data_IF_691089808442
#
_entry.id   IF_691089808442
#
_cell.length_a   1.000
_cell.length_b   1.000
_cell.length_c   1.000
_cell.angle_alpha   90.00
_cell.angle_beta   90.00
_cell.angle_gamma   90.00
#
_symmetry.space_group_name_H-M   'P 1'
#
loop_
_entity.id
_entity.type
_entity.pdbx_description
1 polymer ?
#
# COMPACT_ATOMS: atom_id res chain seq x y z
N UNK A 1 10.95 3.75 20.36
CA UNK A 1 11.16 3.79 18.71
C UNK A 1 10.96 2.81 18.15
N UNK A 2 10.62 2.82 16.52
CA UNK A 2 10.08 2.31 16.02
C UNK A 2 10.10 0.77 16.01
N UNK A 3 9.33 -0.37 15.01
CA UNK A 3 10.10 -1.51 14.61
C UNK A 3 10.01 -1.55 13.11
N UNK A 4 11.23 -1.96 12.58
CA UNK A 4 11.74 -2.44 11.48
C UNK A 4 11.21 -3.27 10.71
N UNK A 5 10.36 -3.67 9.61
CA UNK A 5 9.57 -4.95 8.96
C UNK A 5 10.67 -4.62 7.63
N UNK A 6 10.53 -6.28 7.41
CA UNK A 6 10.99 -6.93 6.04
C UNK A 6 9.74 -7.45 5.74
N UNK A 7 9.37 -7.92 4.46
CA UNK A 7 8.07 -8.42 3.87
C UNK A 7 9.20 -9.07 2.52
N UNK A 8 8.96 -10.08 2.54
CA UNK A 8 8.99 -11.41 1.01
C UNK A 8 10.18 -10.71 0.39
N UNK A 9 11.55 -10.37 1.14
CA UNK A 9 12.62 -9.43 0.27
C UNK A 9 12.34 -8.75 -0.63
N UNK A 10 11.25 -7.78 -0.31
CA UNK A 10 10.67 -7.02 -1.60
C UNK A 10 10.46 -5.65 -0.87
N UNK A 11 10.34 -5.54 0.47
CA UNK A 11 9.91 -4.23 0.94
C UNK A 11 10.38 -4.25 2.23
N UNK A 12 11.18 -2.68 2.84
CA UNK A 12 11.22 -2.52 4.16
C UNK A 12 11.14 -1.45 4.64
N UNK A 13 9.89 -1.71 5.84
CA UNK A 13 9.72 0.08 6.24
C UNK A 13 9.93 -0.16 7.73
N UNK A 14 9.20 0.95 8.22
CA UNK A 14 9.19 1.30 9.62
C UNK A 14 8.18 1.34 10.38
N UNK A 15 7.55 1.24 10.81
CA UNK A 15 6.25 0.69 11.98
C UNK A 15 6.73 1.65 13.11
N UNK A 16 4.93 2.56 13.80
CA UNK A 16 5.26 3.19 14.92
C UNK A 16 5.24 2.12 16.04
N UNK A 17 5.56 2.01 17.30
CA UNK A 17 5.67 1.03 18.21
C UNK A 17 4.67 0.70 18.69
N UNK A 18 4.16 -0.05 18.93
CA UNK A 18 3.18 -1.12 19.46
C UNK A 18 2.51 -1.26 18.46
N UNK A 19 2.34 -1.76 17.54
CA UNK A 19 1.41 -2.51 16.65
C UNK A 19 1.67 -3.41 16.74
N UNK A 20 0.42 -4.58 16.51
CA UNK A 20 0.25 -5.91 16.74
C UNK A 20 1.32 -6.39 14.88
N UNK A 21 1.34 -7.46 14.85
CA UNK A 21 2.41 -7.98 13.64
C UNK A 21 1.95 -9.43 13.70
N UNK A 22 1.28 -9.46 12.29
CA UNK A 22 0.59 -10.86 11.93
C UNK A 22 0.97 -11.74 10.80
N UNK A 23 0.42 -12.51 10.51
CA UNK A 23 0.38 -13.01 8.75
C UNK A 23 -0.94 -13.82 8.35
N UNK A 24 -2.01 -13.19 7.94
CA UNK A 24 -3.14 -13.90 7.35
C UNK A 24 -2.37 -14.65 6.04
N UNK A 25 -3.77 -15.67 5.59
CA UNK A 25 -3.48 -16.17 4.02
C UNK A 25 -4.97 -15.68 3.86
N UNK A 26 -4.57 -15.10 2.20
CA UNK A 26 -5.74 -14.76 1.34
C UNK A 26 -5.24 -15.59 0.15
N UNK A 27 -6.12 -16.30 -0.50
CA UNK A 27 -6.21 -16.75 -1.60
C UNK A 27 -5.57 -17.68 -1.68
N UNK A 28 -4.59 -18.05 -0.91
CA UNK A 28 -3.19 -18.98 -0.99
C UNK A 28 -2.45 -17.91 -0.82
N UNK A 29 -2.29 -17.07 -0.70
CA UNK A 29 -1.67 -15.63 -0.65
C UNK A 29 -0.92 -15.28 0.82
N UNK A 30 0.01 -15.36 1.13
CA UNK A 30 0.51 -14.71 2.63
C UNK A 30 0.43 -13.22 2.58
N UNK A 31 -0.09 -12.76 3.31
CA UNK A 31 -0.62 -11.16 3.43
C UNK A 31 -0.24 -10.85 5.31
N UNK A 32 0.97 -9.54 5.07
CA UNK A 32 1.34 -8.83 5.69
C UNK A 32 0.17 -8.48 6.86
N UNK A 33 -0.01 -8.53 8.15
CA UNK A 33 -1.15 -7.48 8.69
C UNK A 33 -0.30 -6.84 9.91
N UNK A 34 -1.34 -5.51 10.48
CA UNK A 34 -0.19 -4.71 11.22
C UNK A 34 -1.48 -4.35 11.81
N UNK A 35 -1.62 -4.02 13.23
CA UNK A 35 -3.22 -3.41 13.64
C UNK A 35 -2.53 -2.46 14.78
N UNK A 36 -3.25 -1.22 14.84
CA UNK A 36 -2.86 -0.45 15.91
C UNK A 36 -3.05 -0.39 16.99
N UNK A 37 -2.29 0.04 18.09
CA UNK A 37 -2.58 -0.19 19.21
C UNK A 37 -3.98 0.90 19.44
N UNK A 38 -5.24 0.44 20.21
CA UNK A 38 -6.41 1.47 21.04
C UNK A 38 -6.01 2.27 20.95
N UNK A 39 -6.56 3.62 21.12
CA UNK A 39 -8.10 3.48 20.30
C UNK A 39 -8.19 3.33 18.75
N UNK A 40 -7.30 3.62 17.83
CA UNK A 40 -7.11 3.45 17.08
C UNK A 40 -7.60 2.24 16.03
N UNK A 41 -8.48 2.21 15.38
CA UNK A 41 -9.46 1.32 14.42
C UNK A 41 -8.60 0.69 13.07
N UNK A 42 -9.04 -0.68 12.98
CA UNK A 42 -8.22 -0.69 11.34
C UNK A 42 -7.24 -1.74 11.39
N UNK A 43 -7.00 -2.31 9.79
CA UNK A 43 -5.93 -3.03 9.63
C UNK A 43 -5.10 -2.63 8.78
N UNK A 44 -3.95 -2.36 8.60
CA UNK A 44 -2.59 -2.52 7.61
C UNK A 44 -2.80 -3.70 7.14
N UNK A 45 -2.89 -4.03 5.61
CA UNK A 45 -2.27 -5.13 4.77
C UNK A 45 -1.60 -5.07 4.23
N UNK A 46 -0.91 -5.61 3.70
CA UNK A 46 0.62 -5.84 2.69
C UNK A 46 0.31 -7.22 2.07
N UNK A 47 0.91 -6.86 0.80
CA UNK A 47 0.73 -7.74 -0.19
C UNK A 47 2.29 -7.11 -1.04
N UNK A 48 3.04 -8.28 -1.76
CA UNK A 48 3.92 -7.99 -2.51
C UNK A 48 4.06 -8.77 -3.37
N UNK A 49 4.94 -8.17 -4.83
CA UNK A 49 4.92 -8.34 -6.34
C UNK A 49 5.63 -8.12 -6.76
N UNK A 50 6.53 -8.83 -7.91
CA UNK A 50 7.75 -8.58 -8.82
C UNK A 50 7.01 -9.22 -10.22
N UNK A 51 7.26 -7.89 -11.36
CA UNK A 51 6.37 -8.43 -12.53
C UNK A 51 7.60 -7.94 -13.54
N UNK A 52 8.09 -9.39 -14.18
CA UNK A 52 9.10 -9.04 -14.96
C UNK A 52 8.40 -8.95 -16.75
N UNK A 53 8.68 -7.81 -17.25
CA UNK A 53 7.96 -7.21 -18.66
C UNK A 53 8.40 -8.92 -19.76
N UNK A 54 7.58 -8.96 -20.64
CA UNK A 54 7.73 -9.51 -21.29
C UNK A 54 9.22 -9.27 -22.54
N UNK A 55 9.79 -10.58 -22.46
CA UNK A 55 10.86 -9.99 -23.61
C UNK A 55 10.71 -9.29 -24.73
N UNK A 56 9.76 -9.80 -25.45
CA UNK A 56 9.07 -9.06 -27.15
C UNK A 56 8.17 -7.75 -26.93
N UNK A 57 7.87 -7.51 -25.89
CA UNK A 57 7.12 -6.40 -25.46
C UNK A 57 7.82 -4.72 -26.07
N UNK A 58 9.14 -5.06 -25.76
CA UNK A 58 10.41 -3.89 -26.43
C UNK A 58 10.18 -2.60 -25.25
N UNK A 59 9.35 -2.78 -24.00
CA UNK A 59 8.63 -2.03 -23.05
C UNK A 59 9.27 -1.54 -22.14
N UNK A 60 10.47 -0.72 -21.84
CA UNK A 60 11.13 -0.36 -20.19
C UNK A 60 10.62 -1.51 -19.34
N UNK A 61 10.93 -2.05 -18.26
CA UNK A 61 10.31 -2.27 -16.93
C UNK A 61 10.12 -0.86 -16.20
N UNK A 62 10.49 -0.02 -16.40
CA UNK A 62 9.90 1.30 -16.37
C UNK A 62 8.81 1.70 -16.71
N UNK A 63 8.52 1.31 -17.60
CA UNK A 63 7.06 2.19 -18.39
C UNK A 63 6.01 0.74 -17.56
N UNK A 64 6.13 -0.91 -17.76
CA UNK A 64 5.38 -1.52 -17.04
C UNK A 64 5.20 -0.88 -15.43
N UNK A 65 6.36 -1.05 -14.38
CA UNK A 65 5.96 -0.13 -13.05
C UNK A 65 4.88 1.09 -13.03
N UNK A 66 5.28 1.93 -13.74
CA UNK A 66 4.63 3.23 -14.28
C UNK A 66 3.29 2.91 -14.73
N UNK A 67 3.05 1.59 -15.55
CA UNK A 67 1.82 0.89 -15.68
C UNK A 67 0.86 0.09 -14.47
N UNK A 68 1.69 -0.10 -13.66
CA UNK A 68 1.07 -1.00 -12.42
C UNK A 68 0.26 0.22 -11.67
N UNK A 69 1.15 1.68 -11.27
CA UNK A 69 1.00 2.40 -10.60
C UNK A 69 -0.35 3.25 -11.24
N UNK A 70 -0.31 3.43 -12.47
CA UNK A 70 -1.39 4.35 -12.75
C UNK A 70 -2.61 3.13 -12.93
N UNK A 71 -2.78 2.00 -12.69
CA UNK A 71 -3.83 1.10 -13.06
C UNK A 71 -4.49 0.50 -11.41
N UNK A 72 -3.58 0.86 -10.37
CA UNK A 72 -3.69 0.89 -9.03
C UNK A 72 -4.52 1.77 -8.43
N UNK A 73 -4.55 2.71 -8.81
CA UNK A 73 -5.27 4.09 -8.55
C UNK A 73 -6.68 4.16 -8.99
N UNK A 74 -6.86 3.02 -9.99
CA UNK A 74 -8.37 3.06 -10.60
C UNK A 74 -8.82 3.95 -11.53
N UNK A 75 -8.11 4.59 -12.06
CA UNK A 75 -8.78 5.97 -12.92
C UNK A 75 -9.94 6.04 -13.22
N UNK A 76 -10.61 4.72 -13.36
CA UNK A 76 -12.46 4.66 -14.34
C UNK A 76 -13.25 4.28 -13.02
N UNK A 77 -12.76 3.77 -11.72
CA UNK A 77 -13.50 3.61 -10.90
C UNK A 77 -14.06 4.42 -10.15
N UNK A 78 -15.64 4.82 -10.05
CA UNK A 78 -16.06 5.95 -9.43
C UNK A 78 -15.99 5.91 -8.16
N UNK A 79 -15.98 4.91 -7.52
CA UNK A 79 -15.66 4.47 -6.07
C UNK A 79 -14.02 5.32 -5.37
N UNK A 80 -13.08 5.36 -6.21
CA UNK A 80 -11.87 6.04 -6.04
C UNK A 80 -11.56 7.01 -5.94
N UNK A 81 -11.00 7.92 -5.41
CA UNK A 81 -11.23 9.52 -5.03
C UNK A 81 -9.30 9.62 -4.51
N UNK A 82 -8.98 10.81 -4.71
CA UNK A 82 -7.97 11.49 -4.04
C UNK A 82 -6.41 10.66 -4.07
N UNK A 83 -6.55 10.90 -5.75
CA UNK A 83 -5.73 9.56 -6.54
C UNK A 83 -3.93 10.43 -6.84
N UNK A 84 -3.07 9.98 -6.18
CA UNK A 84 -1.41 10.64 -7.06
C UNK A 84 -0.98 9.48 -7.27
N UNK A 85 -0.14 9.89 -8.30
CA UNK A 85 1.32 8.88 -8.78
C UNK A 85 2.26 9.57 -8.78
N UNK A 86 3.55 9.75 -8.05
CA UNK A 86 4.76 10.67 -7.70
C UNK A 86 5.77 9.61 -7.70
N UNK A 87 6.78 10.28 -8.65
CA UNK A 87 8.03 9.74 -8.86
C UNK A 87 8.74 10.45 -7.64
N UNK A 88 10.03 9.33 -7.18
CA UNK A 88 10.42 9.73 -5.92
C UNK A 88 12.02 10.01 -6.60
N UNK A 89 12.75 10.75 -5.73
CA UNK A 89 14.22 10.76 -6.12
C UNK A 89 15.09 9.87 -6.33
N UNK A 90 14.86 8.53 -5.91
CA UNK A 90 15.59 7.81 -5.82
C UNK A 90 15.25 6.55 -6.97
N UNK A 91 14.31 6.93 -7.63
CA UNK A 91 13.90 6.26 -8.86
C UNK A 91 12.65 5.61 -8.53
N UNK A 92 12.21 5.41 -7.39
CA UNK A 92 11.22 4.61 -6.61
C UNK A 92 9.69 5.68 -7.35
N UNK A 93 8.27 4.85 -7.45
CA UNK A 93 7.30 5.24 -8.12
C UNK A 93 6.34 5.13 -7.15
N UNK A 94 5.44 6.28 -6.22
CA UNK A 94 4.88 6.09 -5.10
C UNK A 94 3.24 6.38 -5.38
N UNK A 95 1.75 5.73 -5.60
CA UNK A 95 0.58 5.77 -5.87
C UNK A 95 -0.08 5.70 -5.10
N UNK A 96 -1.28 6.65 -4.52
CA UNK A 96 -2.47 6.40 -3.81
C UNK A 96 -3.63 7.03 -4.62
N UNK A 97 -4.44 6.19 -3.58
CA UNK A 97 -6.01 6.25 -3.96
C UNK A 97 -6.72 5.92 -2.65
N UNK A 98 -7.63 6.55 -2.52
CA UNK A 98 -8.88 6.27 -1.55
C UNK A 98 -9.98 5.54 -1.87
N UNK A 99 -10.59 4.75 -1.69
CA UNK A 99 -12.16 3.92 -2.17
C UNK A 99 -12.91 4.10 -1.07
N UNK A 100 -14.49 4.42 -1.49
CA UNK A 100 -15.33 3.90 -0.44
C UNK A 100 -16.48 3.00 -1.31
N UNK A 101 -16.49 2.02 -0.27
CA UNK A 101 -17.00 0.71 -0.40
C UNK A 101 -18.22 0.74 0.38
N UNK A 102 -19.53 -0.01 0.32
CA UNK A 102 -20.62 -0.50 0.95
C UNK A 102 -20.82 -1.66 0.88
N UNK A 103 -20.13 -2.73 1.21
CA UNK A 103 -20.55 -4.27 1.54
C UNK A 103 -21.63 -4.80 3.15
N UNK A 104 -22.81 -5.29 2.00
CA UNK A 104 -23.56 -5.81 3.28
C UNK A 104 -24.31 -4.88 3.85
N UNK A 105 -24.31 -3.21 3.52
CA UNK A 105 -24.72 -2.48 4.22
C UNK A 105 -23.83 -1.90 5.74
N UNK A 106 -22.36 -2.00 5.23
CA UNK A 106 -21.57 -1.36 5.89
C UNK A 106 -20.17 -0.64 5.01
N UNK A 107 -20.41 0.54 5.30
CA UNK A 107 -19.63 1.59 4.34
C UNK A 107 -18.47 1.34 5.02
N UNK A 108 -17.76 1.70 4.41
CA UNK A 108 -16.04 1.07 4.67
C UNK A 108 -15.24 2.48 3.57
N UNK A 109 -13.93 2.88 3.77
CA UNK A 109 -13.08 3.59 3.38
C UNK A 109 -11.57 2.99 3.56
N UNK A 110 -11.26 2.70 2.09
CA UNK A 110 -10.08 2.24 2.11
C UNK A 110 -8.67 3.15 1.72
N UNK A 111 -7.58 3.40 2.36
CA UNK A 111 -7.13 4.07 1.83
C UNK A 111 -5.55 2.93 1.42
N UNK A 112 -4.98 3.01 -0.28
CA UNK A 112 -4.30 2.05 -0.52
C UNK A 112 -3.08 3.01 -1.00
N UNK A 113 -1.92 2.58 -0.92
CA UNK A 113 -0.77 3.33 -1.37
C UNK A 113 -0.12 2.10 -1.77
N UNK A 114 0.67 2.50 -3.01
CA UNK A 114 1.74 1.00 -3.89
C UNK A 114 3.02 2.07 -3.75
N UNK A 115 4.19 1.39 -3.34
CA UNK A 115 5.39 1.33 -3.51
C UNK A 115 6.42 0.66 -4.37
N UNK A 116 6.84 1.23 -5.33
CA UNK A 116 7.86 0.26 -6.68
C UNK A 116 8.90 0.81 -7.19
N UNK A 117 9.77 0.47 -7.31
CA UNK A 117 11.21 0.09 -7.64
C UNK A 117 11.45 -0.77 -9.15
N UNK A 118 12.44 -0.18 -9.63
CA UNK A 118 12.78 -1.29 -10.97
C UNK A 118 14.00 -2.08 -10.27
N UNK A 119 14.06 -3.55 -9.59
CA UNK A 119 14.82 -4.09 -8.60
C UNK A 119 15.23 -5.71 -9.83
N UNK A 120 16.49 -6.24 -9.80
CA UNK A 120 16.98 -6.99 -10.96
C UNK A 120 16.79 -7.35 -12.29
N UNK A 121 15.98 -6.62 -13.06
CA UNK A 121 15.08 -6.32 -14.07
C UNK A 121 13.38 -6.48 -14.21
N UNK A 122 12.95 -6.40 -12.77
CA UNK A 122 11.50 -6.57 -12.55
C UNK A 122 11.26 -5.25 -12.00
N UNK A 123 9.82 -5.15 -12.47
CA UNK A 123 9.04 -4.35 -11.30
C UNK A 123 8.29 -5.21 -9.96
N UNK A 124 8.91 -4.24 -8.94
CA UNK A 124 9.28 -4.81 -7.39
C UNK A 124 8.10 -3.85 -6.85
N UNK A 125 7.13 -4.23 -6.37
CA UNK A 125 6.44 -3.72 -5.56
C UNK A 125 5.71 -3.87 -4.44
N UNK A 126 5.12 -2.96 -3.49
CA UNK A 126 4.86 -3.46 -2.28
C UNK A 126 3.44 -2.61 -2.33
N UNK A 127 2.25 -3.32 -2.30
CA UNK A 127 0.39 -2.63 -1.91
C UNK A 127 0.09 -2.76 -0.28
N UNK A 128 -0.24 -2.09 -0.05
CA UNK A 128 -0.70 -1.45 1.47
C UNK A 128 -2.28 -1.31 1.40
N UNK A 129 -2.91 -1.68 1.85
CA UNK A 129 -4.43 -1.27 2.11
C UNK A 129 -4.82 -0.98 3.56
N UNK A 130 -5.72 0.02 4.25
CA UNK A 130 -5.99 0.28 5.11
C UNK A 130 -7.43 0.29 5.50
N UNK A 131 -8.51 -0.26 6.05
CA UNK A 131 -9.59 -0.38 5.62
C UNK A 131 -10.23 0.14 7.07
N UNK A 132 -11.13 1.56 7.34
CA UNK A 132 -11.65 1.71 8.60
C UNK A 132 -13.49 1.57 8.14
N UNK A 133 -14.05 1.69 8.94
CA UNK A 133 -15.86 2.05 8.74
C UNK A 133 -15.71 3.55 8.70
N UNK A 134 -16.93 3.56 7.56
CA UNK A 134 -16.89 5.32 7.56
C UNK A 134 -17.34 5.77 8.15
N UNK A 135 -17.84 6.03 9.20
CA UNK A 135 -18.03 6.37 10.64
C UNK A 135 -17.04 7.15 11.34
N UNK A 136 -15.90 6.44 11.22
CA UNK A 136 -14.35 6.75 11.58
C UNK A 136 -13.53 7.33 10.74
N UNK A 137 -14.39 8.05 9.41
CA UNK A 137 -13.34 8.36 8.67
C UNK A 137 -13.54 9.90 9.31
N UNK A 138 -12.57 10.70 8.95
CA UNK A 138 -12.51 12.09 10.11
C UNK A 138 -11.96 12.11 10.98
N UNK A 139 -12.38 10.87 12.23
CA UNK A 139 -11.72 11.03 13.47
C UNK A 139 -10.27 10.86 13.91
N UNK A 140 -10.20 12.11 14.69
CA UNK A 140 -8.62 12.50 15.11
C UNK A 140 -7.53 11.28 15.17
N UNK A 141 -8.42 9.96 16.17
CA UNK A 141 -7.18 9.14 16.27
C UNK A 141 -6.91 8.70 14.92
N UNK A 142 -8.15 8.22 13.98
CA UNK A 142 -7.82 7.62 12.92
C UNK A 142 -6.69 8.19 11.86
N UNK A 143 -7.15 9.83 11.55
CA UNK A 143 -6.27 10.85 11.06
C UNK A 143 -4.90 10.83 11.11
N UNK A 144 -4.58 10.84 12.46
CA UNK A 144 -3.32 10.46 13.53
C UNK A 144 -2.41 9.26 12.45
N UNK A 145 -3.41 8.21 12.85
CA UNK A 145 -2.64 7.00 12.34
C UNK A 145 -2.63 7.05 11.06
N UNK A 146 -3.16 7.12 10.14
CA UNK A 146 -3.23 7.35 8.68
C UNK A 146 -1.99 8.29 8.61
N UNK A 147 -1.53 9.45 8.74
CA UNK A 147 -0.39 10.17 8.55
C UNK A 147 0.65 9.56 9.21
N UNK A 148 0.90 8.59 10.28
CA UNK A 148 1.98 7.48 10.43
C UNK A 148 1.93 6.46 9.55
N UNK A 149 0.78 6.10 8.91
CA UNK A 149 1.06 5.31 7.99
C UNK A 149 1.38 5.74 6.61
N UNK A 150 0.95 7.12 6.17
CA UNK A 150 1.30 7.56 5.14
C UNK A 150 2.79 7.69 4.66
N UNK A 151 3.37 8.51 6.00
CA UNK A 151 5.01 8.73 6.41
C UNK A 151 5.75 7.55 6.63
N UNK A 152 4.89 6.19 6.73
CA UNK A 152 6.36 4.82 6.62
C UNK A 152 6.37 4.47 5.59
N UNK A 153 5.06 4.69 4.48
CA UNK A 153 5.20 3.82 3.28
C UNK A 153 5.86 4.85 2.34
N UNK A 154 5.92 6.12 2.23
CA UNK A 154 6.52 7.22 1.44
C UNK A 154 7.98 6.98 2.02
N UNK A 155 8.59 6.65 3.26
CA UNK A 155 9.83 6.35 3.36
C UNK A 155 10.42 5.22 2.97
N UNK A 156 9.52 3.99 2.75
CA UNK A 156 9.39 2.42 2.04
C UNK A 156 11.09 2.34 1.45
N UNK A 157 11.54 1.44 1.43
CA UNK A 157 12.38 1.25 0.79
C UNK A 157 11.89 -0.12 0.20
N UNK A 158 11.75 -0.21 -1.47
CA UNK A 158 12.17 -1.39 -2.22
C UNK A 158 13.22 -2.12 -2.15
N UNK A 159 13.35 -3.87 -2.20
CA UNK A 159 14.74 -4.12 -2.03
C UNK A 159 14.78 -5.04 -2.95
#
# INVERSE_FOLDING_TARGET
>A
MGRDIGWADTVRFRLPPGWAVDVEEHEGQPVGTFRPPPPAAGVLRLVTDRVVPRPDGGSPVADTLQEIALRFVRPQDPRAGDRTVDSRPDGAVIAQAMMRTDEDGRAETHYLWLVGAVRAGAAAVAMFSFALPALMDGDESCAETLGRIDDAIRTAEIL
#
